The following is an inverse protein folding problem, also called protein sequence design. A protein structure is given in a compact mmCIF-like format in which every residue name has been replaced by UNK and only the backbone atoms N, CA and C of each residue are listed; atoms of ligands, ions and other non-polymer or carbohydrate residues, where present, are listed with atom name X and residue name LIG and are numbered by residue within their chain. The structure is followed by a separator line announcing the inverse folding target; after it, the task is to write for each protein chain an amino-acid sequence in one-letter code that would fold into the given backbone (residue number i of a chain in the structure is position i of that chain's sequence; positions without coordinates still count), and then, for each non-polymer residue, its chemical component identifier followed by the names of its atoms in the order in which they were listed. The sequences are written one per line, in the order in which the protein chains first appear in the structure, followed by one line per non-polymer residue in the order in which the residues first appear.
data_IF_592791224462
#
_entry.id   IF_592791224462
#
_cell.length_a   1.000
_cell.length_b   1.000
_cell.length_c   1.000
_cell.angle_alpha   90.00
_cell.angle_beta   90.00
_cell.angle_gamma   90.00
#
_symmetry.space_group_name_H-M   'P 1'
#
loop_
_entity.id
_entity.type
_entity.pdbx_description
1 polymer ?
#
# COMPACT_ATOMS: atom_id res chain seq x y z
N UNK A 1 -20.75 -5.12 -7.87
CA UNK A 1 -20.96 -6.16 -7.27
C UNK A 1 -19.78 -6.76 -6.82
N UNK A 2 -18.93 -7.01 -7.49
CA UNK A 2 -17.94 -8.05 -6.90
C UNK A 2 -17.05 -7.13 -5.51
N UNK A 3 -17.26 -6.36 -5.20
CA UNK A 3 -16.41 -5.28 -4.48
C UNK A 3 -17.56 -5.36 -2.77
N UNK A 4 -18.79 -5.70 -2.88
CA UNK A 4 -19.68 -5.54 -1.97
C UNK A 4 -19.56 -7.10 -1.19
N UNK A 5 -19.73 -8.27 -2.29
CA UNK A 5 -19.44 -9.67 -1.94
C UNK A 5 -18.11 -10.27 -1.26
N UNK A 6 -16.82 -8.98 -1.56
CA UNK A 6 -16.06 -9.37 -0.61
C UNK A 6 -15.51 -8.62 0.83
N UNK A 7 -16.21 -7.69 0.89
CA UNK A 7 -16.42 -7.30 2.30
C UNK A 7 -17.63 -7.93 3.26
N UNK A 8 -18.56 -8.58 2.78
CA UNK A 8 -19.20 -9.72 3.50
C UNK A 8 -18.72 -10.65 3.74
N UNK A 9 -17.86 -11.52 2.53
CA UNK A 9 -17.01 -12.83 2.81
C UNK A 9 -16.10 -12.51 4.59
N UNK A 10 -15.76 -11.06 4.33
CA UNK A 10 -14.50 -10.66 5.73
C UNK A 10 -15.07 -10.62 6.66
N UNK A 11 -16.80 -10.62 7.08
CA UNK A 11 -17.66 -10.27 7.88
C UNK A 11 -17.99 -11.36 8.61
N UNK A 12 -18.20 -12.70 7.97
CA UNK A 12 -18.64 -13.63 8.62
C UNK A 12 -17.73 -14.58 9.17
N UNK A 13 -16.28 -14.50 8.30
CA UNK A 13 -14.88 -15.24 9.03
C UNK A 13 -14.66 -14.29 10.57
N UNK A 14 -15.19 -13.55 11.30
CA UNK A 14 -14.72 -12.79 12.77
C UNK A 14 -15.79 -12.97 13.24
N UNK A 15 -16.86 -13.41 13.25
CA UNK A 15 -18.31 -13.74 14.40
C UNK A 15 -18.35 -12.15 15.05
N UNK A 16 -17.97 -10.98 14.58
CA UNK A 16 -18.68 -10.08 14.67
C UNK A 16 -19.53 -9.55 13.28
N UNK A 17 -20.84 -8.82 13.86
CA UNK A 17 -21.74 -8.53 12.63
C UNK A 17 -20.90 -7.02 12.95
N UNK A 18 -19.95 -5.78 12.39
CA UNK A 18 -19.66 -4.91 12.16
C UNK A 18 -21.18 -3.91 12.36
N UNK A 19 -22.08 -3.11 13.41
CA UNK A 19 -22.91 -2.43 13.28
C UNK A 19 -22.64 -1.13 12.57
N UNK A 20 -22.25 -1.16 11.18
CA UNK A 20 -22.50 -0.24 9.86
C UNK A 20 -23.35 0.92 10.56
N UNK A 21 -22.82 2.14 11.04
CA UNK A 21 -24.11 3.02 11.34
C UNK A 21 -24.53 3.59 10.00
N UNK A 22 -25.66 3.83 10.28
CA UNK A 22 -26.38 4.19 8.91
C UNK A 22 -25.65 5.98 8.09
N UNK A 23 -25.11 6.19 8.93
CA UNK A 23 -24.20 7.53 8.60
C UNK A 23 -23.13 6.99 7.58
N UNK A 24 -22.29 6.01 7.52
CA UNK A 24 -21.26 5.70 7.13
C UNK A 24 -21.94 5.19 5.77
N UNK A 25 -23.00 4.60 5.74
CA UNK A 25 -23.58 4.16 4.53
C UNK A 25 -24.11 5.38 3.86
N UNK A 26 -24.77 6.32 4.40
CA UNK A 26 -25.21 7.44 3.30
C UNK A 26 -23.65 8.31 2.87
N UNK A 27 -22.65 8.32 3.22
CA UNK A 27 -21.58 9.35 2.91
C UNK A 27 -21.32 9.08 2.40
N UNK A 28 -21.36 7.38 1.88
CA UNK A 28 -20.61 6.40 0.59
C UNK A 28 -21.39 6.65 -0.31
N UNK A 29 -22.30 6.42 -0.32
CA UNK A 29 -23.60 6.88 -1.27
C UNK A 29 -23.61 8.01 -1.65
N UNK A 30 -23.24 9.32 -0.99
CA UNK A 30 -23.08 10.77 -1.63
C UNK A 30 -21.67 10.74 -2.23
N UNK A 31 -20.67 9.83 -1.90
CA UNK A 31 -19.23 9.93 -2.81
C UNK A 31 -19.61 9.21 -4.18
N UNK A 32 -20.53 8.16 -3.87
CA UNK A 32 -20.79 7.49 -5.28
C UNK A 32 -21.57 8.66 -6.35
N UNK A 33 -22.77 8.96 -6.07
CA UNK A 33 -22.95 10.42 -6.77
C UNK A 33 -22.15 11.58 -7.45
N UNK A 34 -21.28 11.63 -6.13
CA UNK A 34 -20.02 12.50 -7.17
C UNK A 34 -19.41 12.08 -8.37
N UNK A 35 -19.21 10.66 -7.83
CA UNK A 35 -18.56 10.34 -8.66
C UNK A 35 -18.85 10.38 -10.43
N UNK A 36 -20.16 9.26 -10.32
CA UNK A 36 -21.11 9.58 -11.27
C UNK A 36 -21.25 10.89 -11.92
N UNK A 37 -21.08 11.90 -11.39
CA UNK A 37 -21.31 13.22 -12.16
C UNK A 37 -20.53 13.64 -12.43
N UNK A 38 -19.05 13.60 -12.28
CA UNK A 38 -17.79 13.72 -12.94
C UNK A 38 -17.85 12.68 -14.23
N UNK A 39 -18.17 11.79 -14.16
CA UNK A 39 -17.89 10.96 -15.01
C UNK A 39 -18.83 11.29 -16.26
N UNK A 40 -20.10 11.78 -16.39
CA UNK A 40 -21.11 12.23 -16.94
C UNK A 40 -20.91 13.29 -17.32
N UNK A 41 -20.15 14.38 -16.51
CA UNK A 41 -19.89 15.88 -17.32
C UNK A 41 -18.50 15.17 -18.70
N UNK A 42 -17.22 14.41 -17.97
CA UNK A 42 -16.28 14.33 -18.88
C UNK A 42 -17.15 13.54 -20.36
N UNK A 43 -17.47 12.61 -20.03
CA UNK A 43 -18.84 12.32 -21.37
C UNK A 43 -18.81 13.11 -22.13
N UNK A 44 -19.75 13.68 -21.79
CA UNK A 44 -20.16 15.13 -22.16
C UNK A 44 -19.43 16.21 -23.17
N UNK A 45 -18.31 16.23 -22.06
CA UNK A 45 -16.96 16.99 -23.09
C UNK A 45 -16.92 16.16 -23.80
N UNK A 46 -16.62 15.05 -23.67
CA UNK A 46 -16.00 14.34 -25.15
C UNK A 46 -16.68 14.42 -26.07
N UNK A 47 -18.07 14.04 -26.25
CA UNK A 47 -19.00 14.04 -27.34
C UNK A 47 -18.91 15.58 -27.86
N UNK A 48 -18.83 16.71 -27.52
CA UNK A 48 -19.15 18.27 -27.93
C UNK A 48 -17.45 18.06 -28.26
N UNK A 49 -16.45 17.65 -27.74
CA UNK A 49 -15.03 17.77 -28.87
C UNK A 49 -15.22 16.56 -30.15
N UNK A 50 -15.88 15.90 -30.03
CA UNK A 50 -16.21 14.26 -31.01
C UNK A 50 -17.29 15.37 -32.14
N UNK A 51 -17.80 15.90 -32.03
CA UNK A 51 -18.84 17.14 -32.52
C UNK A 51 -18.30 18.40 -33.60
N UNK A 52 -17.32 19.31 -32.66
CA UNK A 52 -16.65 20.18 -32.87
C UNK A 52 -15.76 19.62 -34.16
N UNK A 53 -15.15 18.44 -33.57
CA UNK A 53 -13.96 17.77 -34.98
C UNK A 53 -14.78 17.52 -36.26
N UNK A 54 -15.83 16.82 -36.04
CA UNK A 54 -16.50 16.56 -36.92
C UNK A 54 -16.75 17.88 -38.31
N UNK A 55 -17.54 18.57 -37.41
CA UNK A 55 -17.93 20.18 -38.22
C UNK A 55 -16.80 20.45 -38.81
N UNK A 56 -15.19 20.27 -38.38
CA UNK A 56 -14.39 21.19 -39.06
C UNK A 56 -13.77 20.12 -40.30
N UNK A 57 -14.23 19.06 -40.14
CA UNK A 57 -13.86 18.10 -41.28
C UNK A 57 -12.17 17.67 -40.91
N UNK A 58 -11.67 17.77 -39.64
CA UNK A 58 -10.06 17.54 -39.35
C UNK A 58 -10.67 16.32 -38.59
N UNK A 59 -9.42 15.35 -38.73
CA UNK A 59 -9.58 13.97 -37.58
C UNK A 59 -9.11 14.37 -36.85
N UNK A 60 -9.62 13.50 -35.72
CA UNK A 60 -9.76 13.92 -34.30
C UNK A 60 -8.23 14.27 -33.53
N UNK A 61 -7.17 13.56 -34.44
CA UNK A 61 -5.91 13.84 -33.57
C UNK A 61 -5.44 14.83 -33.92
N UNK A 62 -5.91 15.69 -35.35
CA UNK A 62 -5.26 16.86 -35.55
C UNK A 62 -5.74 17.77 -35.15
N UNK A 63 -7.18 17.47 -34.43
CA UNK A 63 -8.16 18.97 -33.83
C UNK A 63 -7.16 18.80 -32.44
N UNK A 64 -6.73 17.88 -31.72
CA UNK A 64 -6.26 17.32 -30.41
C UNK A 64 -4.88 18.34 -30.66
N UNK A 65 -4.05 17.74 -31.67
CA UNK A 65 -2.72 18.36 -31.91
C UNK A 65 -2.81 20.20 -31.85
N UNK A 66 -3.20 20.75 -32.49
CA UNK A 66 -3.80 21.41 -32.96
C UNK A 66 -4.51 22.82 -31.66
N UNK A 67 -5.23 22.07 -30.75
CA UNK A 67 -5.70 22.53 -29.52
C UNK A 67 -4.09 22.24 -28.33
N UNK A 68 -3.25 21.06 -28.84
CA UNK A 68 -2.19 21.37 -27.65
C UNK A 68 -1.02 22.10 -27.97
N UNK A 69 -1.17 22.67 -30.03
CA UNK A 69 -0.34 23.93 -29.88
C UNK A 69 -0.57 25.11 -29.89
N UNK A 70 -1.78 25.41 -29.97
CA UNK A 70 -3.01 26.71 -29.30
C UNK A 70 -2.82 26.93 -28.21
N UNK A 71 -3.16 25.97 -27.08
CA UNK A 71 -2.26 26.46 -25.85
C UNK A 71 -0.99 26.80 -25.89
N UNK A 72 -0.29 27.92 -26.08
CA UNK A 72 0.57 28.46 -25.58
C UNK A 72 1.12 27.55 -24.51
N UNK A 73 2.41 27.32 -23.79
CA UNK A 73 2.76 26.46 -22.86
C UNK A 73 2.50 27.37 -21.31
N UNK A 74 1.15 27.44 -20.57
CA UNK A 74 0.53 28.16 -19.70
C UNK A 74 1.68 27.67 -18.50
N UNK A 75 2.08 29.28 -18.42
CA UNK A 75 3.64 29.41 -17.37
C UNK A 75 3.13 28.47 -16.40
N UNK A 76 3.91 26.63 -16.66
CA UNK A 76 3.90 25.74 -15.87
C UNK A 76 4.44 26.38 -14.65
N UNK A 77 3.89 26.57 -14.13
CA UNK A 77 4.44 26.69 -12.58
C UNK A 77 5.10 25.03 -12.41
N UNK A 78 6.30 25.08 -12.10
CA UNK A 78 7.66 23.70 -12.24
C UNK A 78 7.14 23.98 -10.47
N UNK A 79 6.13 23.16 -10.31
CA UNK A 79 5.55 22.68 -8.68
C UNK A 79 6.49 21.70 -8.80
N UNK A 80 7.74 21.79 -8.42
CA UNK A 80 8.85 20.69 -7.82
C UNK A 80 7.87 19.73 -6.56
N UNK A 81 7.65 18.39 -6.86
CA UNK A 81 6.53 17.46 -6.44
C UNK A 81 7.91 17.30 -5.45
N UNK A 82 8.10 17.60 -4.06
CA UNK A 82 8.80 16.94 -3.35
C UNK A 82 8.20 16.15 -2.41
N UNK A 83 8.52 14.42 -2.58
CA UNK A 83 7.97 13.35 -2.46
C UNK A 83 8.89 13.09 -1.34
N UNK A 84 8.17 13.57 0.47
CA UNK A 84 8.34 13.07 1.62
C UNK A 84 8.03 11.97 1.75
N UNK A 85 8.90 10.92 1.62
CA UNK A 85 8.73 9.09 2.28
C UNK A 85 8.23 9.72 3.79
N UNK A 86 7.05 8.66 3.92
CA UNK A 86 6.69 8.87 4.89
C UNK A 86 7.30 7.78 6.37
N UNK A 87 7.57 7.81 7.08
CA UNK A 87 8.21 6.81 8.20
C UNK A 87 7.00 6.19 8.46
N UNK A 88 7.54 4.55 8.13
CA UNK A 88 6.36 3.75 9.12
C UNK A 88 6.75 3.34 10.33
N UNK A 89 5.64 2.94 10.99
CA UNK A 89 5.21 2.95 12.83
C UNK A 89 5.88 1.33 12.93
N UNK A 90 7.02 0.91 13.62
CA UNK A 90 7.33 -0.16 14.09
C UNK A 90 6.46 -0.53 14.61
N UNK A 91 5.63 0.21 15.67
CA UNK A 91 4.96 -0.42 16.87
C UNK A 91 3.50 -0.64 15.83
N UNK A 92 3.07 -0.10 15.04
CA UNK A 92 1.79 -0.35 13.89
C UNK A 92 1.91 -1.34 13.34
N UNK A 93 3.60 -1.75 12.63
CA UNK A 93 3.79 -3.13 11.84
C UNK A 93 3.47 -4.45 12.99
N UNK A 94 4.14 -3.92 14.46
CA UNK A 94 3.86 -5.38 15.75
C UNK A 94 2.92 -5.00 15.90
N UNK A 95 1.77 -4.16 16.13
CA UNK A 95 0.59 -4.14 16.67
C UNK A 95 -0.73 -4.90 15.63
N UNK A 96 -0.21 -5.05 14.24
CA UNK A 96 -1.02 -5.95 13.28
C UNK A 96 -0.84 -6.76 13.13
N UNK A 97 0.41 -7.23 13.20
CA UNK A 97 1.21 -8.81 13.18
C UNK A 97 0.76 -9.36 14.30
N UNK A 98 0.22 -8.62 15.74
CA UNK A 98 -0.16 -9.24 16.84
C UNK A 98 -1.65 -9.42 16.81
N UNK A 99 -2.66 -8.59 15.55
CA UNK A 99 -3.65 -9.20 15.46
C UNK A 99 -4.30 -10.09 14.54
N UNK A 100 -3.29 -9.88 13.37
CA UNK A 100 -3.11 -10.91 12.48
C UNK A 100 -1.96 -11.19 11.86
N UNK A 101 -1.59 -12.80 11.71
CA UNK A 101 -0.07 -12.68 11.41
C UNK A 101 -0.34 -12.54 9.52
N UNK A 102 1.17 -12.00 9.42
CA UNK A 102 1.56 -11.24 8.15
C UNK A 102 1.19 -9.85 7.87
N UNK A 103 0.23 -9.43 8.81
CA UNK A 103 -0.56 -8.09 9.03
C UNK A 103 0.59 -7.18 8.75
N UNK A 104 1.18 -7.08 9.62
CA UNK A 104 2.70 -5.91 9.87
C UNK A 104 3.43 -6.16 8.61
N UNK A 105 3.56 -7.30 7.86
CA UNK A 105 4.21 -7.33 6.30
C UNK A 105 3.82 -6.31 5.59
N UNK A 106 2.26 -6.96 5.46
CA UNK A 106 1.55 -5.42 4.11
C UNK A 106 1.12 -4.17 4.44
N UNK A 107 1.48 -3.59 5.64
CA UNK A 107 1.78 -2.58 6.29
C UNK A 107 3.46 -1.93 5.45
N UNK A 108 4.14 -2.79 5.98
CA UNK A 108 5.28 -2.57 5.60
C UNK A 108 5.56 -2.19 3.80
N UNK A 109 4.50 -3.43 3.20
CA UNK A 109 4.62 -3.09 1.95
C UNK A 109 5.21 -4.21 1.40
N UNK A 110 5.63 -5.15 2.11
CA UNK A 110 6.24 -6.78 1.92
C UNK A 110 5.43 -7.66 1.33
N UNK A 111 4.46 -7.51 0.69
CA UNK A 111 3.34 -8.58 -0.09
C UNK A 111 3.97 -9.84 0.70
N UNK A 112 4.89 -10.17 -0.02
CA UNK A 112 5.36 -11.78 -0.22
C UNK A 112 5.64 -12.19 0.92
N UNK A 113 6.18 -11.67 1.83
CA UNK A 113 6.15 -12.01 2.91
C UNK A 113 5.33 -12.33 4.02
N UNK A 114 4.27 -11.50 3.81
CA UNK A 114 3.09 -11.05 4.30
C UNK A 114 2.15 -12.75 3.66
N UNK A 115 2.22 -13.03 2.55
CA UNK A 115 1.14 -14.35 1.99
C UNK A 115 2.45 -15.28 2.56
N UNK A 116 3.43 -15.24 2.84
CA UNK A 116 4.31 -16.58 2.59
C UNK A 116 4.40 -16.69 4.71
N UNK A 117 3.66 -15.67 5.16
CA UNK A 117 3.31 -16.43 6.68
C UNK A 117 2.08 -16.10 6.90
N UNK A 118 1.15 -15.70 6.51
CA UNK A 118 -0.37 -16.20 6.27
C UNK A 118 -0.49 -17.93 5.84
N UNK A 119 0.13 -18.11 4.88
CA UNK A 119 0.08 -19.52 4.07
C UNK A 119 0.66 -20.37 5.19
N UNK A 120 1.55 -20.04 5.83
CA UNK A 120 2.21 -20.80 6.70
C UNK A 120 1.33 -21.20 7.91
N UNK A 121 0.90 -19.84 8.45
CA UNK A 121 -0.75 -19.74 9.34
C UNK A 121 -1.53 -20.76 8.94
N UNK A 122 -1.95 -20.74 7.68
CA UNK A 122 -3.40 -21.67 7.03
C UNK A 122 -3.01 -23.29 7.37
N UNK A 123 -1.68 -23.54 6.71
CA UNK A 123 -1.24 -24.76 6.51
C UNK A 123 -1.10 -25.66 8.17
N UNK A 124 -0.84 -24.28 9.24
CA UNK A 124 -0.71 -24.95 10.58
C UNK A 124 -2.67 -25.53 11.21
N UNK A 125 -3.04 -24.28 10.76
CA UNK A 125 -4.61 -24.42 11.30
C UNK A 125 -5.40 -25.83 10.44
N UNK A 126 -4.59 -26.08 8.96
CA UNK A 126 -5.48 -27.10 8.70
C UNK A 126 -4.90 -28.47 9.36
N UNK A 127 -3.66 -28.64 9.59
CA UNK A 127 -2.81 -29.75 10.33
C UNK A 127 -3.35 -30.10 11.46
N UNK A 128 -3.49 -28.88 11.88
CA UNK A 128 -4.46 -29.23 13.48
C UNK A 128 -5.69 -29.33 13.25
N UNK A 129 -6.87 -29.02 12.17
CA UNK A 129 -7.76 -29.89 11.92
C UNK A 129 -7.73 -31.27 12.13
N UNK A 130 -7.45 -31.64 10.56
CA UNK A 130 -6.85 -32.95 10.55
C UNK A 130 -6.79 -33.90 11.64
N UNK A 131 -5.22 -33.63 12.44
CA UNK A 131 -4.97 -34.15 13.48
C UNK A 131 -5.98 -34.41 14.56
N UNK A 132 -7.05 -33.24 14.94
CA UNK A 132 -7.99 -33.02 16.07
C UNK A 132 -8.93 -34.43 15.06
N UNK A 133 -9.44 -34.63 13.80
CA UNK A 133 -10.31 -35.39 13.42
C UNK A 133 -10.32 -36.63 13.79
N UNK A 134 -8.81 -37.14 13.28
CA UNK A 134 -8.00 -38.45 13.53
C UNK A 134 -8.40 -38.53 14.93
N UNK A 135 -8.20 -38.15 15.53
CA UNK A 135 -8.18 -38.60 17.28
C UNK A 135 -9.60 -39.05 17.44
N UNK A 136 -10.19 -38.91 16.70
CA UNK A 136 -12.40 -39.09 17.27
C UNK A 136 -12.14 -40.74 16.86
N UNK A 137 -11.25 -40.87 15.82
CA UNK A 137 -11.42 -42.46 15.18
C UNK A 137 -11.42 -43.67 16.26
N UNK A 138 -12.44 -44.21 16.30
CA UNK A 138 -12.44 -45.37 17.63
C UNK A 138 -11.20 -46.51 17.55
N UNK A 139 -10.52 -46.28 16.46
CA UNK A 139 -9.76 -47.64 16.35
C UNK A 139 -8.48 -47.58 17.62
N UNK A 140 -8.54 -46.54 18.33
CA UNK A 140 -7.30 -46.90 19.84
C UNK A 140 -5.64 -46.30 19.62
N UNK A 141 -5.32 -45.93 17.84
CA UNK A 141 -4.32 -45.61 17.46
C UNK A 141 -4.06 -44.02 17.38
N UNK A 142 -3.12 -43.85 18.42
CA UNK A 142 -2.77 -42.02 18.66
C UNK A 142 -2.38 -41.32 17.72
N UNK A 143 -2.32 -41.50 16.06
CA UNK A 143 -2.03 -41.15 15.03
C UNK A 143 -2.51 -39.73 14.76
N UNK A 144 -3.38 -39.37 15.15
CA UNK A 144 -3.65 -37.90 15.08
C UNK A 144 -2.96 -36.55 16.33
N UNK A 145 -2.14 -37.11 16.93
CA UNK A 145 -0.98 -36.52 18.17
C UNK A 145 -0.33 -35.98 17.92
N UNK A 146 0.33 -36.63 17.05
CA UNK A 146 1.74 -35.66 15.80
C UNK A 146 1.46 -34.72 15.02
N UNK A 147 0.30 -34.74 14.26
CA UNK A 147 0.00 -33.94 13.24
C UNK A 147 -0.65 -32.44 13.72
N UNK A 148 -1.74 -32.77 15.02
CA UNK A 148 -2.11 -32.09 15.87
C UNK A 148 -1.52 -30.61 16.28
N UNK A 149 0.06 -31.79 17.49
CA UNK A 149 1.05 -31.17 18.13
C UNK A 149 2.07 -30.18 16.84
N UNK A 150 1.90 -30.69 15.86
CA UNK A 150 2.84 -29.74 14.79
C UNK A 150 2.35 -28.52 13.91
N UNK A 151 0.84 -28.95 13.92
CA UNK A 151 -0.31 -27.93 13.17
C UNK A 151 0.12 -26.85 14.48
N UNK A 152 -0.28 -27.33 15.57
CA UNK A 152 0.13 -26.09 16.66
C UNK A 152 0.94 -25.27 16.47
N UNK A 153 1.97 -26.24 16.49
CA UNK A 153 3.71 -25.23 16.73
C UNK A 153 3.83 -24.34 15.61
N UNK A 154 3.42 -25.67 14.45
CA UNK A 154 3.34 -24.53 13.21
C UNK A 154 2.78 -23.23 13.19
N UNK A 155 1.46 -23.19 13.39
CA UNK A 155 0.91 -21.90 13.34
C UNK A 155 1.10 -20.58 14.77
N UNK A 156 1.30 -21.21 15.83
CA UNK A 156 1.98 -20.27 16.72
C UNK A 156 3.53 -19.98 16.69
N UNK A 157 4.13 -21.05 16.12
CA UNK A 157 5.45 -20.17 15.71
C UNK A 157 5.30 -19.54 14.64
N UNK A 158 4.50 -19.41 13.51
CA UNK A 158 4.32 -18.30 12.21
C UNK A 158 3.84 -16.94 12.78
N UNK A 159 3.06 -17.36 13.64
CA UNK A 159 2.06 -16.21 14.21
C UNK A 159 3.60 -15.50 15.03
N UNK A 160 4.17 -15.89 16.16
CA UNK A 160 5.42 -15.46 16.71
C UNK A 160 6.37 -14.60 15.84
N UNK A 161 6.66 -15.47 14.87
CA UNK A 161 7.72 -15.10 14.35
C UNK A 161 7.52 -13.72 12.87
N UNK A 162 5.69 -13.54 12.80
CA UNK A 162 5.00 -12.46 12.11
C UNK A 162 5.44 -11.16 13.18
N UNK A 163 4.97 -11.67 14.37
CA UNK A 163 5.19 -10.26 15.19
C UNK A 163 6.65 -9.97 15.33
N UNK A 164 7.86 -10.49 15.05
CA UNK A 164 9.38 -10.18 15.41
C UNK A 164 9.78 -9.59 14.41
N UNK A 165 9.54 -10.07 13.13
CA UNK A 165 10.01 -9.40 11.71
C UNK A 165 9.48 -8.48 11.26
N UNK A 166 8.23 -7.93 11.32
CA UNK A 166 7.68 -6.73 11.08
C UNK A 166 7.54 -5.70 11.63
N UNK A 167 8.12 -4.87 12.81
CA UNK A 167 8.64 -3.95 13.39
C UNK A 167 10.16 -3.89 13.15
N UNK A 168 11.26 -5.17 12.81
CA UNK A 168 12.20 -5.18 12.37
C UNK A 168 12.49 -4.39 10.75
N UNK A 169 11.45 -5.04 10.19
CA UNK A 169 11.63 -5.05 8.79
C UNK A 169 11.04 -3.33 8.59
N UNK A 170 10.15 -2.94 9.22
CA UNK A 170 9.42 -1.55 9.21
C UNK A 170 10.70 -0.40 9.74
N UNK A 171 11.90 -0.82 10.78
CA UNK A 171 12.66 -0.32 11.18
C UNK A 171 14.18 -0.06 10.27
N UNK A 172 14.06 -1.74 9.17
CA UNK A 172 15.25 -1.31 8.39
C UNK A 172 14.70 -0.55 6.78
N UNK A 173 13.53 -0.29 6.76
CA UNK A 173 12.41 0.35 5.52
C UNK A 173 13.07 2.17 5.94
N UNK A 174 12.56 2.10 6.93
CA UNK A 174 13.02 3.61 7.12
C UNK A 174 14.56 3.76 7.23
N UNK A 175 15.41 3.41 7.43
CA UNK A 175 16.93 3.17 7.68
C UNK A 175 16.76 3.56 6.05
N UNK A 176 16.57 2.43 5.57
CA UNK A 176 17.10 2.79 3.54
C UNK A 176 16.19 3.91 3.31
N UNK A 177 15.09 4.14 3.38
CA UNK A 177 14.29 5.10 3.02
C UNK A 177 15.47 6.77 3.40
N UNK A 178 15.75 6.70 4.63
CA UNK A 178 16.60 7.91 5.13
C UNK A 178 17.50 8.14 4.45
N UNK A 179 18.33 6.91 3.99
CA UNK A 179 20.04 7.00 2.96
C UNK A 179 19.62 7.57 1.78
N UNK A 180 18.29 6.78 1.04
CA UNK A 180 17.90 7.17 -0.14
C UNK A 180 17.32 8.72 -0.56
N UNK A 181 16.75 9.13 0.07
CA UNK A 181 16.39 10.31 -0.24
C UNK A 181 17.23 11.72 0.81
N UNK A 182 18.04 11.46 1.62
CA UNK A 182 18.84 12.28 1.84
C UNK A 182 20.02 12.59 0.68
N UNK A 183 20.15 12.23 -0.20
CA UNK A 183 20.79 11.77 -1.55
C UNK A 183 20.30 13.00 -2.95
N UNK A 184 18.82 13.32 -2.65
CA UNK A 184 17.90 13.34 -3.81
C UNK A 184 17.62 15.02 -3.32
N UNK A 185 18.44 16.04 -3.14
CA UNK A 185 18.34 17.22 -3.30
C UNK A 185 19.06 17.59 -4.29
N UNK A 186 19.01 17.24 -5.92
CA UNK A 186 19.59 17.63 -6.84
C UNK A 186 18.21 19.00 -7.83
N UNK A 187 18.66 20.34 -7.46
CA UNK A 187 18.41 20.98 -8.38
C UNK A 187 18.59 21.28 -9.37
N UNK A 188 18.02 20.72 -10.40
CA UNK A 188 18.31 20.69 -12.21
C UNK A 188 17.63 22.34 -12.23
N UNK A 189 18.87 23.14 -12.01
CA UNK A 189 18.24 24.61 -12.63
C UNK A 189 19.40 24.26 -13.95
N UNK A 190 19.04 24.80 -15.18
CA UNK A 190 19.44 24.53 -16.46
C UNK A 190 20.14 25.32 -17.04
N UNK A 191 20.83 25.94 -15.57
CA UNK A 191 22.89 26.66 -16.21
C UNK A 191 23.62 25.61 -14.90
N UNK A 192 23.13 25.38 -13.81
CA UNK A 192 23.91 25.13 -12.69
C UNK A 192 23.44 24.09 -11.90
N UNK A 193 24.39 22.81 -11.38
CA UNK A 193 24.17 21.81 -10.82
C UNK A 193 24.78 22.23 -9.13
N UNK A 194 23.14 22.87 -8.69
CA UNK A 194 23.20 22.79 -6.99
C UNK A 194 23.01 21.34 -6.54
N UNK A 195 23.66 20.90 -5.83
CA UNK A 195 24.09 19.60 -5.05
C UNK A 195 23.85 19.91 -3.86
N UNK A 196 23.06 20.25 -3.07
CA UNK A 196 23.03 20.15 -1.67
C UNK A 196 23.14 18.65 -1.16
N UNK A 197 24.51 18.14 -0.77
CA UNK A 197 24.45 16.88 0.01
C UNK A 197 23.83 17.15 1.18
N UNK A 198 23.14 16.82 2.08
CA UNK A 198 23.16 16.45 3.18
C UNK A 198 23.94 15.36 3.64
N UNK A 199 25.55 15.29 3.94
CA UNK A 199 25.93 14.27 4.40
C UNK A 199 25.07 14.06 5.86
N UNK A 200 24.76 12.96 6.01
CA UNK A 200 24.49 12.39 7.48
C UNK A 200 25.88 11.77 8.29
N UNK A 201 25.97 13.12 8.89
CA UNK A 201 27.31 12.71 10.00
C UNK A 201 27.02 11.46 11.07
N UNK A 202 27.38 10.39 11.39
CA UNK A 202 27.03 9.54 11.84
C UNK A 202 27.27 10.17 13.70
N UNK A 203 27.93 10.90 13.97
CA UNK A 203 28.35 11.25 15.21
C UNK A 203 27.16 12.20 16.12
N UNK A 204 26.22 13.15 15.15
CA UNK A 204 26.27 14.58 15.49
C UNK A 204 24.77 14.94 15.97
N UNK A 205 24.07 14.23 17.02
CA UNK A 205 22.85 14.68 17.65
C UNK A 205 22.34 15.35 17.96
N UNK A 206 22.91 16.89 17.25
CA UNK A 206 22.86 18.30 17.56
C UNK A 206 22.87 19.33 16.48
N UNK A 207 23.89 19.08 15.53
CA UNK A 207 24.43 20.12 13.90
C UNK A 207 24.43 19.78 13.22
N UNK A 208 23.14 20.45 12.39
CA UNK A 208 23.12 20.77 10.78
C UNK A 208 24.54 21.54 10.21
N UNK A 209 25.45 20.95 10.14
CA UNK A 209 26.36 21.86 9.39
C UNK A 209 26.25 21.50 7.70
N UNK A 210 25.20 22.45 7.52
CA UNK A 210 25.30 22.78 6.32
C UNK A 210 26.31 22.97 5.32
N UNK A 211 26.94 21.93 4.68
CA UNK A 211 27.99 22.20 3.79
C UNK A 211 27.96 22.42 2.84
N UNK A 212 28.09 23.73 1.96
CA UNK A 212 27.93 24.05 0.40
C UNK A 212 29.41 23.96 -0.42
N UNK A 213 29.32 22.74 -1.15
CA UNK A 213 29.77 22.92 -2.14
C UNK A 213 29.39 23.28 -3.17
N UNK A 214 30.08 24.04 -3.72
CA UNK A 214 30.22 24.71 -5.25
C UNK A 214 31.25 24.24 -6.11
N UNK A 215 30.49 23.37 -7.09
CA UNK A 215 31.48 22.72 -7.75
C UNK A 215 31.21 24.26 -9.11
N UNK A 216 32.59 24.29 -9.84
CA UNK A 216 32.44 25.46 -10.87
C UNK A 216 32.80 24.61 -12.30
#
# INVERSE_FOLDING_TARGET
MERACLLLLSATLVGATPTVSGQDVAEALSRQDKIDRVALEEAAQGELFRNQAENRGVSIQQAFRAELLSNEPAQTHDSVFVFVAHKKSPAAAFGLSLLAPGAGQFYNGEVGKGVAMLGLTLAGSVMWQIGVIHEFDFTGENRGEALRTMGIATMFGSWLWSMIDAPVSASRINRETATKCGHLFEFINEKHLLGLELVPTPSARRSLNAKLMLHF
#
